data_IF_747821927674
#
_entry.id   IF_747821927674
#
_cell.length_a   1.000
_cell.length_b   1.000
_cell.length_c   1.000
_cell.angle_alpha   90.00
_cell.angle_beta   90.00
_cell.angle_gamma   90.00
#
_symmetry.space_group_name_H-M   'P 1'
#
loop_
_entity.id
_entity.type
_entity.pdbx_description
1 polymer ?
#
# COMPACT_ATOMS: atom_id res chain seq x y z
N UNK A 1 -8.27 -9.31 -19.41
CA UNK A 1 -6.95 -8.49 -18.76
C UNK A 1 -6.62 -9.79 -17.89
N UNK A 2 -5.43 -9.76 -17.68
CA UNK A 2 -4.80 -10.88 -16.53
C UNK A 2 -4.12 -10.31 -15.72
N UNK A 3 -4.95 -10.80 -14.28
CA UNK A 3 -3.99 -10.19 -12.89
C UNK A 3 -4.11 -11.28 -12.39
N UNK A 4 -3.19 -11.25 -11.52
CA UNK A 4 -2.50 -11.89 -10.32
C UNK A 4 -2.13 -12.00 -8.81
N UNK A 5 -2.33 -12.36 -8.14
CA UNK A 5 -2.33 -12.76 -6.44
C UNK A 5 -1.27 -13.46 -6.03
N UNK A 6 -0.77 -13.68 -4.73
CA UNK A 6 0.03 -14.34 -4.67
C UNK A 6 -0.99 -15.35 -3.03
N UNK A 7 -0.39 -16.36 -2.82
CA UNK A 7 -0.79 -16.91 -1.35
C UNK A 7 0.46 -17.84 -0.97
N UNK A 8 0.28 -17.76 0.18
CA UNK A 8 1.09 -18.31 1.79
C UNK A 8 1.54 -19.92 1.07
N UNK A 9 2.83 -20.66 1.70
CA UNK A 9 3.08 -21.57 1.27
C UNK A 9 2.12 -22.38 2.22
N UNK A 10 1.47 -22.23 3.27
CA UNK A 10 0.34 -22.62 4.09
C UNK A 10 -1.16 -22.57 3.51
N UNK A 11 -1.41 -21.80 2.51
CA UNK A 11 -2.56 -21.72 1.83
C UNK A 11 -3.46 -20.54 2.72
N UNK A 12 -2.85 -20.14 3.73
CA UNK A 12 -3.76 -19.10 4.84
C UNK A 12 -3.74 -17.96 4.40
N UNK A 13 -2.80 -17.34 3.62
CA UNK A 13 -2.93 -16.15 3.31
C UNK A 13 -2.87 -15.39 2.03
N UNK A 14 -3.67 -14.53 1.60
CA UNK A 14 -3.70 -14.14 0.46
C UNK A 14 -2.63 -13.03 0.20
N UNK A 15 -1.70 -12.64 -0.91
CA UNK A 15 -1.29 -11.40 -0.94
C UNK A 15 -1.54 -10.56 -2.70
N UNK A 16 -2.39 -9.27 -1.90
CA UNK A 16 -3.31 -8.76 -3.51
C UNK A 16 -2.36 -7.21 -3.71
N UNK A 17 -2.09 -6.89 -4.74
CA UNK A 17 -2.00 -5.58 -5.21
C UNK A 17 -3.36 -5.22 -6.07
N UNK A 18 -3.77 -4.18 -5.38
CA UNK A 18 -4.80 -3.91 -6.48
C UNK A 18 -4.47 -3.17 -7.60
N UNK A 19 -3.16 -2.86 -7.95
CA UNK A 19 -2.70 -2.21 -9.22
C UNK A 19 -2.23 -3.41 -10.41
N UNK A 20 -2.74 -5.00 -10.01
CA UNK A 20 -2.99 -5.80 -11.06
C UNK A 20 -4.87 -5.87 -11.26
N UNK A 21 -5.10 -5.52 -11.35
CA UNK A 21 -6.42 -5.22 -11.85
C UNK A 21 -6.94 -4.35 -11.85
N UNK A 22 -6.42 -2.95 -11.30
CA UNK A 22 -7.19 -1.93 -11.19
C UNK A 22 -6.23 -0.56 -11.13
N UNK A 23 -5.42 -1.09 -11.72
CA UNK A 23 -3.80 -0.09 -11.69
C UNK A 23 -3.78 1.09 -12.85
N UNK A 24 -2.95 1.94 -12.55
CA UNK A 24 -2.37 3.13 -13.31
C UNK A 24 -1.74 2.61 -14.90
N UNK A 25 -0.81 1.36 -14.40
CA UNK A 25 -0.15 1.17 -15.62
C UNK A 25 -1.09 0.30 -16.88
N UNK A 26 -2.55 -0.22 -16.26
CA UNK A 26 -3.01 -0.79 -17.20
C UNK A 26 -3.79 0.10 -18.40
N UNK A 27 -3.83 1.39 -17.87
CA UNK A 27 -4.86 2.22 -18.38
C UNK A 27 -4.03 3.33 -19.55
N UNK A 28 -3.73 3.35 -20.33
CA UNK A 28 -2.73 4.26 -21.33
C UNK A 28 -3.37 5.77 -20.57
N UNK A 29 -2.80 6.84 -21.55
CA UNK A 29 -2.21 7.69 -20.24
C UNK A 29 -3.63 8.72 -21.29
N UNK A 30 -3.61 8.38 -22.31
CA UNK A 30 -4.74 8.91 -23.33
C UNK A 30 -6.17 8.43 -22.99
N UNK A 31 -6.48 7.36 -22.18
CA UNK A 31 -7.55 6.73 -21.95
C UNK A 31 -8.23 6.63 -20.43
N UNK A 32 -7.05 7.17 -20.04
CA UNK A 32 -7.07 7.65 -18.25
C UNK A 32 -8.08 8.84 -17.74
N UNK A 33 -9.65 8.27 -17.34
CA UNK A 33 -10.85 8.93 -17.07
C UNK A 33 -11.11 7.92 -15.51
N UNK A 34 -10.70 9.11 -14.43
CA UNK A 34 -11.43 8.15 -13.29
C UNK A 34 -12.94 8.24 -13.14
N UNK A 35 -13.71 9.08 -13.78
CA UNK A 35 -15.23 8.72 -13.89
C UNK A 35 -15.61 7.69 -14.30
N UNK A 36 -15.26 6.63 -14.81
CA UNK A 36 -15.13 5.80 -15.46
C UNK A 36 -14.56 4.07 -15.45
N UNK A 37 -12.99 4.92 -14.43
CA UNK A 37 -12.36 3.30 -14.19
C UNK A 37 -13.47 2.66 -12.80
N UNK A 38 -13.03 1.59 -12.73
CA UNK A 38 -13.70 0.66 -11.51
C UNK A 38 -12.82 -0.11 -10.87
N UNK A 39 -12.99 -0.34 -10.18
CA UNK A 39 -11.94 -1.42 -9.02
C UNK A 39 -12.54 -2.46 -8.81
N UNK A 40 -13.93 -3.17 -9.57
CA UNK A 40 -13.99 -4.55 -9.64
C UNK A 40 -13.34 -5.87 -9.95
N UNK A 41 -12.05 -5.33 -10.68
CA UNK A 41 -11.05 -6.23 -10.54
C UNK A 41 -10.39 -6.74 -9.41
N UNK A 42 -10.73 -5.82 -8.31
CA UNK A 42 -9.53 -5.59 -7.27
C UNK A 42 -11.03 -6.89 -6.11
N UNK A 43 -12.04 -6.42 -6.51
CA UNK A 43 -13.21 -7.55 -5.72
C UNK A 43 -12.80 -8.94 -6.18
N UNK A 44 -12.68 -8.94 -7.65
CA UNK A 44 -12.66 -10.29 -8.50
C UNK A 44 -11.04 -11.17 -7.51
N UNK A 45 -10.51 -10.23 -7.83
CA UNK A 45 -9.29 -11.22 -6.94
C UNK A 45 -9.36 -11.12 -5.15
N UNK A 46 -9.89 -10.56 -4.41
CA UNK A 46 -10.53 -10.74 -3.11
C UNK A 46 -11.63 -12.13 -3.06
N UNK A 47 -12.24 -12.45 -4.25
CA UNK A 47 -13.15 -13.28 -4.31
C UNK A 47 -12.29 -14.87 -4.74
N UNK A 48 -10.93 -14.37 -5.96
CA UNK A 48 -10.42 -15.62 -6.26
C UNK A 48 -9.52 -16.27 -4.46
N UNK A 49 -9.04 -15.36 -3.90
CA UNK A 49 -7.93 -15.87 -2.70
C UNK A 49 -9.33 -16.26 -1.40
N UNK A 50 -10.42 -15.88 -1.18
CA UNK A 50 -11.56 -16.67 -0.44
C UNK A 50 -11.98 -17.74 -0.88
N UNK A 51 -11.99 -18.06 -2.55
CA UNK A 51 -12.14 -19.59 -2.87
C UNK A 51 -10.84 -20.05 -2.50
N UNK A 52 -9.74 -19.53 -2.65
CA UNK A 52 -8.80 -20.59 -2.17
C UNK A 52 -8.53 -20.84 -0.76
N UNK A 53 -9.46 -20.84 -0.13
CA UNK A 53 -9.03 -21.00 1.53
C UNK A 53 -8.66 -19.76 2.37
N UNK A 54 -8.15 -18.90 1.75
CA UNK A 54 -7.32 -17.60 2.84
C UNK A 54 -8.41 -17.08 3.60
N UNK A 55 -7.61 -16.97 4.77
CA UNK A 55 -8.31 -16.59 5.87
C UNK A 55 -7.86 -15.34 6.56
N UNK A 56 -6.71 -14.67 5.55
CA UNK A 56 -6.39 -13.51 5.87
C UNK A 56 -5.52 -13.25 4.85
N UNK A 57 -6.22 -11.82 4.31
CA UNK A 57 -6.02 -11.04 3.08
C UNK A 57 -4.81 -10.01 3.77
N UNK A 58 -3.96 -9.66 2.89
CA UNK A 58 -2.86 -8.48 2.73
C UNK A 58 -3.06 -7.91 1.36
N UNK A 59 -3.85 -6.55 1.07
CA UNK A 59 -4.04 -5.60 0.36
C UNK A 59 -2.76 -4.38 -0.19
N UNK A 60 -2.40 -4.49 -1.22
CA UNK A 60 -1.73 -3.27 -1.61
C UNK A 60 -2.74 -2.37 -2.59
N UNK A 61 -3.02 -1.20 -1.74
CA UNK A 61 -3.58 -0.30 -2.60
C UNK A 61 -2.83 1.25 -3.42
N UNK A 62 -1.42 0.28 -3.87
CA UNK A 62 -0.79 1.65 -4.11
C UNK A 62 -1.21 1.88 -5.60
N UNK A 63 -1.11 2.76 -7.00
CA UNK A 63 -0.56 2.42 -7.90
C UNK A 63 -2.17 2.69 -8.06
N UNK A 64 -3.22 2.79 -7.88
CA UNK A 64 -4.43 2.90 -8.56
C UNK A 64 -4.92 3.65 -10.01
N UNK A 65 -5.19 3.32 -10.90
CA UNK A 65 -5.99 4.06 -11.53
C UNK A 65 -7.65 4.51 -11.26
N UNK A 66 -8.31 4.47 -10.40
CA UNK A 66 -9.90 4.12 -9.70
C UNK A 66 -9.89 5.43 -8.98
N UNK A 67 -10.82 6.36 -9.11
CA UNK A 67 -11.63 7.13 -8.16
C UNK A 67 -12.67 6.79 -7.71
N UNK A 68 -13.30 5.63 -7.29
CA UNK A 68 -14.95 5.28 -7.78
C UNK A 68 -14.96 5.03 -5.70
N UNK A 69 -14.59 5.09 -5.40
CA UNK A 69 -14.66 4.76 -3.61
C UNK A 69 -14.31 3.51 -3.45
N UNK A 70 -13.75 2.55 -4.36
CA UNK A 70 -14.19 1.26 -4.01
C UNK A 70 -15.24 0.67 -4.21
N UNK A 71 -16.51 1.09 -5.15
CA UNK A 71 -17.50 0.89 -5.34
C UNK A 71 -17.60 -0.39 -6.31
N UNK A 72 -16.55 -0.32 -7.02
CA UNK A 72 -16.81 -1.69 -8.02
C UNK A 72 -16.52 -2.95 -7.58
N UNK A 73 -14.95 -2.52 -6.51
CA UNK A 73 -14.80 -3.81 -5.48
C UNK A 73 -16.18 -4.60 -4.70
N UNK A 74 -16.74 -3.37 -4.23
CA UNK A 74 -18.07 -3.73 -2.94
C UNK A 74 -19.01 -4.74 -4.00
N UNK A 75 -19.13 -3.63 -5.00
CA UNK A 75 -20.01 -4.83 -6.12
C UNK A 75 -19.74 -6.06 -6.93
N UNK A 76 -18.65 -6.01 -7.02
CA UNK A 76 -18.46 -7.63 -7.14
C UNK A 76 -17.70 -8.16 -6.02
N UNK A 77 -18.16 -7.97 -4.80
CA UNK A 77 -17.99 -8.80 -3.46
C UNK A 77 -19.90 -9.28 -3.28
N UNK A 78 -20.33 -8.90 -3.58
CA UNK A 78 -21.94 -8.86 -3.25
C UNK A 78 -22.79 -7.73 -2.95
N UNK A 79 -22.20 -6.74 -2.83
CA UNK A 79 -23.18 -5.61 -2.00
C UNK A 79 -23.46 -4.53 -3.51
N UNK A 80 -25.11 -4.15 -3.04
CA UNK A 80 -25.51 -3.89 -4.43
C UNK A 80 -25.68 -1.89 -3.91
N UNK A 81 -25.58 -1.67 -4.24
CA UNK A 81 -25.25 0.13 -4.37
C UNK A 81 -26.33 0.47 -5.67
N UNK A 82 -27.61 1.26 -4.84
CA UNK A 82 -28.55 1.29 -6.02
C UNK A 82 -28.86 3.13 -6.03
N UNK A 83 -29.16 3.05 -7.09
CA UNK A 83 -30.03 4.45 -7.32
C UNK A 83 -31.58 4.77 -6.65
N UNK A 84 -32.06 5.88 -6.47
CA UNK A 84 -33.04 6.33 -6.28
C UNK A 84 -34.55 5.19 -6.68
N UNK A 85 -34.09 4.40 -7.55
CA UNK A 85 -35.13 3.72 -8.31
C UNK A 85 -35.13 2.36 -8.15
N UNK A 86 -34.39 1.76 -7.22
CA UNK A 86 -33.52 0.63 -6.66
C UNK A 86 -32.53 -0.03 -7.94
N UNK A 87 -31.91 0.53 -8.59
CA UNK A 87 -30.90 -0.29 -9.74
C UNK A 87 -29.65 0.39 -9.36
N UNK A 88 -28.89 -0.96 -9.61
CA UNK A 88 -27.56 -0.42 -9.56
C UNK A 88 -27.35 0.43 -10.42
N UNK A 89 -26.79 1.29 -9.11
CA UNK A 89 -25.93 1.88 -9.92
C UNK A 89 -24.39 1.87 -11.05
N UNK A 90 -23.88 2.75 -12.18
CA UNK A 90 -22.87 2.41 -13.12
C UNK A 90 -21.41 2.00 -12.18
N UNK A 91 -20.69 1.81 -13.03
CA UNK A 91 -19.33 2.12 -12.55
C UNK A 91 -18.32 3.41 -13.01
N UNK A 92 -17.33 3.37 -11.84
CA UNK A 92 -16.90 4.54 -11.82
C UNK A 92 -17.16 5.44 -11.18
N UNK A 93 -16.14 6.69 -10.46
CA UNK A 93 -16.43 7.77 -9.56
C UNK A 93 -17.47 8.45 -10.09
N UNK A 94 -18.06 8.71 -11.24
CA UNK A 94 -19.16 9.49 -11.89
C UNK A 94 -20.50 9.09 -11.35
N UNK A 95 -20.55 7.91 -11.21
CA UNK A 95 -22.02 7.10 -10.71
C UNK A 95 -22.42 6.88 -9.49
N UNK A 96 -20.90 7.44 -8.49
CA UNK A 96 -21.47 7.79 -7.47
C UNK A 96 -22.27 8.66 -7.08
N UNK A 97 -22.50 9.74 -8.00
CA UNK A 97 -23.64 11.08 -7.74
C UNK A 97 -24.89 10.19 -7.23
N UNK A 98 -25.47 8.96 -8.12
CA UNK A 98 -26.54 8.77 -8.08
C UNK A 98 -27.37 7.03 -6.87
N UNK A 99 -26.06 7.59 -6.62
CA UNK A 99 -26.44 5.99 -5.22
C UNK A 99 -27.21 6.72 -4.12
N UNK A 100 -28.43 6.35 -3.44
CA UNK A 100 -28.78 6.41 -2.75
C UNK A 100 -29.15 5.19 -1.56
N UNK A 101 -28.70 4.27 -1.71
CA UNK A 101 -28.77 3.09 -0.75
C UNK A 101 -27.44 2.13 -1.04
N UNK A 102 -27.14 1.57 -0.15
CA UNK A 102 -26.22 0.48 -0.14
C UNK A 102 -26.45 -0.67 0.78
N UNK A 103 -26.89 -1.95 0.32
CA UNK A 103 -27.71 -3.23 0.61
C UNK A 103 -26.32 -4.21 0.72
N UNK A 104 -25.93 -4.46 1.86
CA UNK A 104 -24.62 -5.27 2.15
C UNK A 104 -25.15 -7.01 2.12
N UNK A 105 -26.73 -7.19 2.42
CA UNK A 105 -27.00 -8.78 2.63
C UNK A 105 -26.47 -9.64 1.63
N UNK A 106 -25.97 -9.23 0.29
CA UNK A 106 -25.25 -10.05 -0.33
C UNK A 106 -23.54 -10.24 -0.74
N UNK A 107 -23.06 -9.36 0.55
CA UNK A 107 -22.08 -9.82 0.75
C UNK A 107 -21.38 -11.05 1.15
N UNK A 108 -20.04 -11.36 0.58
CA UNK A 108 -19.33 -13.07 0.49
C UNK A 108 -19.59 -13.26 1.75
N UNK A 109 -20.14 -14.35 2.45
CA UNK A 109 -20.11 -14.46 3.46
C UNK A 109 -18.81 -14.92 4.56
N UNK A 110 -17.84 -15.35 3.40
CA UNK A 110 -16.55 -16.04 4.18
C UNK A 110 -15.38 -14.55 4.45
N UNK A 111 -16.14 -13.30 3.87
CA UNK A 111 -15.55 -12.27 4.60
C UNK A 111 -15.61 -11.72 5.94
N UNK A 112 -16.74 -12.80 6.80
CA UNK A 112 -16.52 -11.83 7.83
C UNK A 112 -15.92 -13.15 8.81
N UNK A 113 -15.12 -14.23 8.29
CA UNK A 113 -14.28 -15.01 9.28
C UNK A 113 -12.66 -14.52 8.39
N UNK A 114 -12.55 -13.57 7.58
CA UNK A 114 -11.56 -13.21 6.91
C UNK A 114 -10.94 -12.18 7.20
N UNK A 115 -9.71 -11.66 7.97
CA UNK A 115 -8.72 -10.91 8.32
C UNK A 115 -8.02 -10.10 7.16
N UNK A 116 -8.45 -9.13 7.04
CA UNK A 116 -8.09 -7.96 5.88
C UNK A 116 -7.02 -6.96 6.53
N UNK A 117 -6.15 -7.20 6.47
CA UNK A 117 -4.90 -5.60 6.40
C UNK A 117 -4.64 -4.81 5.20
N UNK A 118 -4.80 -4.21 5.29
CA UNK A 118 -4.77 -2.77 3.36
C UNK A 118 -2.94 -1.83 4.11
N UNK A 119 -2.41 -2.12 3.14
CA UNK A 119 -1.06 -1.39 3.22
C UNK A 119 -1.69 -0.01 2.96
N UNK A 120 -1.55 0.92 3.56
CA UNK A 120 -1.86 2.07 3.22
C UNK A 120 -0.77 2.88 4.05
N UNK A 121 0.25 4.08 3.19
CA UNK A 121 1.42 4.53 3.87
C UNK A 121 0.74 6.30 3.65
N UNK A 122 -0.22 6.48 3.64
CA UNK A 122 -0.61 7.60 3.15
C UNK A 122 -1.82 8.15 4.35
N UNK A 123 -1.86 8.96 4.34
CA UNK A 123 -3.05 9.68 5.95
C UNK A 123 -3.93 10.72 5.16
N UNK A 124 -4.22 10.94 3.47
CA UNK A 124 -5.17 11.69 3.14
C UNK A 124 -7.09 10.76 3.79
N UNK A 125 -7.65 11.91 3.96
CA UNK A 125 -8.84 11.55 4.20
C UNK A 125 -9.74 11.51 2.67
N UNK A 126 -11.18 10.82 2.84
CA UNK A 126 -12.01 10.74 1.75
C UNK A 126 -11.82 11.69 0.99
N UNK A 127 -12.49 13.00 1.49
CA UNK A 127 -13.04 14.44 0.76
C UNK A 127 -11.82 15.35 1.03
N UNK A 128 -12.06 16.72 0.63
CA UNK A 128 -11.70 18.31 0.59
C UNK A 128 -10.46 17.86 0.24
N UNK A 129 -9.57 19.21 0.55
CA UNK A 129 -8.43 19.63 -0.10
C UNK A 129 -7.13 18.85 -0.07
N UNK A 130 -7.49 18.00 0.99
CA UNK A 130 -6.32 16.66 1.03
C UNK A 130 -7.21 15.66 0.81
N UNK A 131 -8.13 15.59 -0.07
CA UNK A 131 -8.78 14.14 -0.28
C UNK A 131 -8.45 13.72 -1.31
N UNK A 132 -9.22 12.13 -1.56
CA UNK A 132 -8.18 11.49 -2.37
C UNK A 132 -8.80 12.16 -4.39
N UNK A 133 -9.74 13.06 -4.21
CA UNK A 133 -9.77 13.46 -5.77
C UNK A 133 -8.68 14.55 -6.12
N UNK A 134 -8.64 15.41 -4.85
CA UNK A 134 -7.67 16.38 -5.06
C UNK A 134 -6.09 16.00 -4.90
N UNK A 135 -5.81 15.22 -4.02
CA UNK A 135 -4.50 14.79 -4.20
C UNK A 135 -3.97 13.78 -5.57
N UNK A 136 -4.50 12.91 -5.52
CA UNK A 136 -4.47 11.56 -6.43
C UNK A 136 -4.96 11.83 -7.39
N UNK A 137 -6.33 12.71 -7.84
CA UNK A 137 -6.99 12.61 -9.25
C UNK A 137 -5.80 12.90 -10.18
N UNK A 138 -5.04 14.22 -10.33
CA UNK A 138 -4.33 14.27 -11.23
C UNK A 138 -3.59 13.45 -12.20
N UNK A 139 -2.91 12.94 -11.40
CA UNK A 139 -2.33 11.37 -12.10
C UNK A 139 -3.06 10.30 -12.66
N UNK A 140 -4.31 9.89 -12.27
CA UNK A 140 -5.53 9.83 -13.16
C UNK A 140 -6.44 10.34 -14.16
N UNK A 141 -5.62 11.36 -14.33
CA UNK A 141 -6.11 11.85 -16.10
C UNK A 141 -7.50 12.80 -15.34
N UNK A 142 -7.70 13.30 -14.34
CA UNK A 142 -8.55 14.16 -13.32
C UNK A 142 -8.61 15.68 -13.74
N UNK A 143 -9.39 15.97 -14.48
CA UNK A 143 -8.98 17.74 -14.92
C UNK A 143 -10.07 18.29 -13.29
N UNK A 144 -9.59 20.09 -13.40
CA UNK A 144 -10.13 20.52 -12.46
C UNK A 144 -11.63 20.41 -11.92
N UNK A 145 -12.07 20.36 -13.54
CA UNK A 145 -13.82 20.22 -12.90
C UNK A 145 -14.24 18.74 -12.43
N UNK A 146 -13.37 17.69 -12.97
CA UNK A 146 -13.47 16.35 -12.81
C UNK A 146 -13.45 16.45 -11.05
N UNK A 147 -12.11 16.70 -10.85
CA UNK A 147 -11.79 16.95 -9.64
C UNK A 147 -13.06 17.32 -8.64
N UNK A 148 -13.77 18.25 -8.91
CA UNK A 148 -14.79 18.98 -8.07
C UNK A 148 -16.19 18.10 -7.69
N UNK A 149 -16.07 17.45 -9.09
CA UNK A 149 -17.47 16.72 -9.41
C UNK A 149 -17.56 15.21 -8.44
N UNK A 150 -16.00 14.73 -8.75
CA UNK A 150 -15.39 13.67 -7.87
C UNK A 150 -15.80 13.36 -6.61
N UNK A 151 -14.69 14.57 -6.00
CA UNK A 151 -15.35 15.09 -4.60
C UNK A 151 -16.67 15.36 -3.90
N UNK A 152 -17.14 15.94 -4.58
CA UNK A 152 -18.43 16.28 -4.09
C UNK A 152 -19.35 14.52 -4.41
N UNK A 153 -18.85 13.77 -5.30
CA UNK A 153 -19.68 12.22 -5.25
C UNK A 153 -19.21 11.56 -4.29
N UNK A 154 -17.83 11.52 -3.92
CA UNK A 154 -17.03 10.95 -2.65
C UNK A 154 -17.42 11.28 -1.36
N UNK A 155 -17.74 12.63 -0.99
CA UNK A 155 -18.72 13.13 0.05
C UNK A 155 -19.96 12.84 0.18
N UNK A 156 -20.80 12.74 -0.52
CA UNK A 156 -22.46 11.90 -0.92
C UNK A 156 -22.12 10.45 -0.93
N UNK A 157 -21.00 9.56 -1.73
CA UNK A 157 -20.66 8.42 -1.08
C UNK A 157 -20.55 7.79 0.36
N UNK A 158 -20.01 8.90 1.39
CA UNK A 158 -19.29 9.33 2.59
C UNK A 158 -20.81 8.95 3.29
N UNK A 159 -21.68 9.68 3.14
CA UNK A 159 -23.05 10.39 4.07
C UNK A 159 -24.05 8.54 3.61
N UNK A 160 -23.93 8.62 2.71
CA UNK A 160 -24.30 7.03 2.21
C UNK A 160 -24.17 6.28 2.99
N UNK A 161 -22.59 5.69 2.88
CA UNK A 161 -22.03 4.73 3.97
C UNK A 161 -22.28 4.89 5.34
N UNK A 162 -22.21 6.24 5.73
CA UNK A 162 -22.79 6.51 7.23
C UNK A 162 -24.06 6.11 7.67
N UNK A 163 -25.02 6.22 6.80
CA UNK A 163 -26.36 6.11 6.93
C UNK A 163 -26.76 4.48 7.00
N UNK A 164 -26.11 3.51 6.03
CA UNK A 164 -26.26 2.41 5.45
C UNK A 164 -25.60 1.25 6.55
N UNK A 165 -24.56 1.85 6.69
CA UNK A 165 -23.26 1.11 7.73
C UNK A 165 -23.23 0.96 8.95
N UNK A 166 -23.23 2.69 9.44
CA UNK A 166 -23.29 3.38 10.83
C UNK A 166 -21.84 3.80 10.76
N UNK A 167 -20.81 3.56 9.64
CA UNK A 167 -19.63 3.97 9.86
C UNK A 167 -19.12 5.03 9.02
N UNK A 168 -18.33 6.49 10.08
CA UNK A 168 -18.10 7.06 9.65
C UNK A 168 -16.68 7.27 8.97
N UNK A 169 -16.61 7.31 7.80
CA UNK A 169 -15.47 7.41 7.10
C UNK A 169 -14.56 8.52 6.11
N UNK A 170 -15.28 9.74 6.32
CA UNK A 170 -15.17 10.84 5.47
C UNK A 170 -13.85 11.48 6.09
N UNK A 171 -13.17 11.50 7.14
CA UNK A 171 -12.28 12.12 7.68
C UNK A 171 -11.24 11.06 8.30
N UNK A 172 -11.59 10.10 8.09
CA UNK A 172 -10.32 8.61 8.69
C UNK A 172 -8.99 9.22 7.75
N UNK A 173 -7.59 8.91 8.50
CA UNK A 173 -6.86 9.07 7.85
C UNK A 173 -6.95 7.78 6.74
N UNK A 174 -6.04 7.67 5.65
CA UNK A 174 -5.84 6.82 4.76
C UNK A 174 -7.60 6.59 3.85
N UNK A 175 -8.22 7.07 4.17
CA UNK A 175 -9.94 6.90 3.68
C UNK A 175 -9.78 7.03 2.49
N UNK A 176 -8.99 8.11 2.34
CA UNK A 176 -8.73 8.93 0.24
C UNK A 176 -7.99 7.69 -0.81
N UNK A 177 -7.18 6.98 0.16
CA UNK A 177 -6.21 5.75 -0.50
C UNK A 177 -6.71 5.11 -1.69
N UNK A 178 -6.04 5.41 -2.47
CA UNK A 178 -6.87 4.31 -4.25
C UNK A 178 -7.76 5.10 -4.41
N UNK A 179 -8.19 6.42 -4.31
CA UNK A 179 -9.41 7.13 -4.74
C UNK A 179 -10.72 6.64 -4.14
N UNK A 180 -10.42 6.63 -2.92
CA UNK A 180 -11.74 6.32 -1.79
C UNK A 180 -11.92 4.45 -1.66
N UNK A 181 -10.81 3.49 -1.83
CA UNK A 181 -10.83 2.84 -1.73
C UNK A 181 -10.65 2.13 -0.01
N UNK A 182 -9.72 2.69 0.50
CA UNK A 182 -9.38 2.96 1.93
C UNK A 182 -10.74 2.98 2.40
N UNK A 183 -11.22 3.92 2.12
CA UNK A 183 -12.98 4.07 2.57
C UNK A 183 -13.40 2.95 2.96
N UNK A 184 -13.88 2.00 1.50
CA UNK A 184 -14.65 0.79 1.58
C UNK A 184 -13.89 -0.35 2.24
N UNK A 185 -12.70 -0.39 2.31
CA UNK A 185 -12.04 -1.57 3.00
C UNK A 185 -12.13 -1.84 4.20
N UNK A 186 -12.39 -0.28 5.06
CA UNK A 186 -13.04 -0.18 6.49
C UNK A 186 -14.32 -0.30 6.65
N UNK A 187 -14.89 0.37 5.58
CA UNK A 187 -16.51 -0.03 6.01
C UNK A 187 -17.55 -0.86 5.35
N UNK A 188 -17.01 -1.70 4.61
CA UNK A 188 -17.37 -2.99 4.04
C UNK A 188 -16.99 -4.03 4.63
N UNK A 189 -15.70 -4.47 4.77
CA UNK A 189 -14.85 -5.29 5.28
C UNK A 189 -14.51 -4.88 6.03
N UNK A 190 -14.46 -4.45 7.11
CA UNK A 190 -13.57 -4.27 8.59
C UNK A 190 -12.52 -3.87 8.48
N UNK A 191 -11.50 -3.76 7.29
CA UNK A 191 -10.41 -4.05 7.38
C UNK A 191 -9.26 -2.60 7.90
N UNK A 192 -8.10 -3.16 8.76
CA UNK A 192 -7.02 -2.53 8.70
C UNK A 192 -6.31 -1.78 8.15
N UNK A 193 -6.15 -0.38 8.31
CA UNK A 193 -5.43 0.45 7.72
C UNK A 193 -4.27 -0.03 8.16
N UNK A 194 -3.16 -0.16 7.69
CA UNK A 194 -1.70 -0.07 8.42
C UNK A 194 -0.57 0.43 7.41
N UNK A 195 0.45 0.97 8.09
CA UNK A 195 1.74 1.01 7.57
C UNK A 195 2.00 -0.04 6.66
N UNK A 196 2.60 0.13 5.31
CA UNK A 196 2.77 -1.29 4.51
C UNK A 196 4.07 -1.85 5.26
N UNK A 197 4.87 -1.58 5.93
CA UNK A 197 5.77 -1.70 6.69
C UNK A 197 5.47 -2.46 8.00
N UNK A 198 4.91 -2.34 8.71
CA UNK A 198 4.05 -2.70 10.16
C UNK A 198 3.48 -4.21 9.70
N UNK A 199 2.68 -4.27 8.32
CA UNK A 199 2.38 -5.03 7.97
C UNK A 199 3.24 -6.82 7.14
N UNK A 200 4.30 -6.07 6.76
CA UNK A 200 5.20 -6.88 6.10
C UNK A 200 6.43 -7.31 7.28
N UNK A 201 6.23 -6.37 8.70
CA UNK A 201 7.60 -7.20 9.86
C UNK A 201 6.42 -8.17 10.72
N UNK A 202 5.37 -7.80 10.48
CA UNK A 202 4.25 -8.50 11.05
C UNK A 202 4.41 -9.81 10.86
N UNK A 203 3.95 -10.27 9.29
CA UNK A 203 3.45 -11.44 8.34
C UNK A 203 4.48 -11.99 8.19
N UNK A 204 5.99 -11.25 8.37
CA UNK A 204 7.30 -12.12 7.99
C UNK A 204 7.66 -12.31 9.60
N UNK A 205 7.59 -12.70 10.90
CA UNK A 205 7.35 -12.10 12.80
C UNK A 205 9.00 -11.94 12.24
N UNK A 206 9.46 -10.83 12.24
CA UNK A 206 10.38 -10.17 11.98
C UNK A 206 11.20 -9.99 12.96
N UNK A 207 10.21 -9.55 14.19
CA UNK A 207 10.51 -9.11 15.59
C UNK A 207 11.64 -10.24 16.28
N UNK A 208 10.57 -11.62 16.11
CA UNK A 208 11.00 -12.70 16.70
C UNK A 208 13.01 -13.16 16.20
N UNK A 209 12.81 -12.47 14.95
CA UNK A 209 14.10 -13.01 13.77
C UNK A 209 15.27 -12.11 14.55
N UNK A 210 14.75 -10.99 14.83
CA UNK A 210 15.34 -10.12 15.36
C UNK A 210 16.03 -9.74 17.00
N UNK A 211 15.18 -10.68 17.70
CA UNK A 211 15.30 -10.57 19.13
C UNK A 211 16.42 -11.91 19.35
N UNK A 212 16.74 -12.20 18.54
CA UNK A 212 17.89 -13.91 18.39
C UNK A 212 18.94 -13.52 17.63
N UNK A 213 19.32 -12.13 16.37
CA UNK A 213 20.13 -11.97 15.96
C UNK A 213 21.21 -11.04 16.62
N UNK A 214 22.62 -11.21 16.23
CA UNK A 214 23.79 -10.13 17.01
C UNK A 214 23.55 -8.72 16.01
N UNK A 215 22.99 -8.73 14.78
CA UNK A 215 23.86 -7.65 13.56
C UNK A 215 22.27 -7.88 12.33
N UNK A 216 21.88 -6.64 12.87
CA UNK A 216 20.79 -6.27 11.34
C UNK A 216 21.66 -5.73 10.16
N UNK A 217 21.47 -6.29 9.46
CA UNK A 217 21.67 -5.52 7.87
C UNK A 217 19.92 -5.82 7.57
N UNK A 218 19.69 -4.00 6.78
CA UNK A 218 19.10 -3.68 5.74
C UNK A 218 19.58 -2.67 4.68
N UNK A 219 18.49 -2.56 3.42
CA UNK A 219 18.58 -1.78 2.46
C UNK A 219 17.33 -1.65 1.83
N UNK A 220 17.77 -0.68 0.52
CA UNK A 220 17.04 -0.35 -0.07
C UNK A 220 17.71 0.37 -1.49
N UNK A 221 16.93 0.67 -2.79
CA UNK A 221 17.56 1.13 -3.76
C UNK A 221 18.02 3.21 -3.69
N UNK A 222 17.19 3.21 -2.65
CA UNK A 222 17.77 4.96 -2.38
C UNK A 222 17.69 5.08 -1.02
N UNK A 223 18.72 5.25 -0.15
CA UNK A 223 18.50 5.64 1.21
C UNK A 223 18.23 7.26 1.35
N UNK A 224 17.56 8.18 1.61
CA UNK A 224 17.36 9.72 1.60
C UNK A 224 16.93 10.16 2.99
N UNK A 225 16.16 11.25 2.80
CA UNK A 225 15.38 12.10 4.22
C UNK A 225 13.78 11.22 3.64
N UNK A 226 13.16 10.74 2.64
CA UNK A 226 11.90 9.95 2.43
C UNK A 226 12.22 9.01 3.18
N UNK A 227 13.43 7.99 3.77
CA UNK A 227 13.43 6.63 3.68
C UNK A 227 12.61 7.01 5.30
N UNK A 228 12.65 8.01 6.21
CA UNK A 228 12.44 7.77 7.37
C UNK A 228 10.94 8.16 7.49
N UNK A 229 10.09 8.04 6.34
CA UNK A 229 8.54 7.78 6.00
C UNK A 229 8.33 6.91 5.81
N UNK A 230 8.58 5.68 6.96
CA UNK A 230 8.01 4.60 7.05
C UNK A 230 8.14 3.73 6.02
N UNK A 231 9.61 3.70 5.38
CA UNK A 231 10.49 2.60 4.09
C UNK A 231 10.57 1.57 5.33
N UNK A 232 11.30 0.64 4.47
CA UNK A 232 11.90 -0.89 5.03
C UNK A 232 12.59 -0.81 6.02
N UNK A 233 13.83 0.11 5.64
CA UNK A 233 15.34 0.40 6.39
C UNK A 233 14.75 1.44 7.52
N UNK A 234 14.01 1.98 8.17
CA UNK A 234 13.71 2.46 9.00
C UNK A 234 12.83 1.57 9.74
N UNK A 235 11.90 0.80 8.87
CA UNK A 235 10.85 0.02 10.16
C UNK A 235 11.77 -0.99 10.84
N UNK A 236 12.54 -2.02 9.58
CA UNK A 236 14.05 -2.90 10.42
C UNK A 236 14.27 -2.24 11.75
N UNK A 237 15.12 -0.93 10.98
CA UNK A 237 16.03 -0.21 12.49
C UNK A 237 14.93 -0.03 13.71
N UNK A 238 13.49 0.85 13.54
CA UNK A 238 13.34 0.50 14.48
C UNK A 238 12.86 -0.67 15.67
N UNK A 239 12.33 -1.91 14.95
CA UNK A 239 12.11 -3.08 15.23
C UNK A 239 13.57 -3.22 15.94
N UNK A 240 14.88 -3.14 15.32
CA UNK A 240 15.71 -3.77 16.17
C UNK A 240 16.37 -3.32 17.05
N UNK A 241 15.57 -1.45 17.23
CA UNK A 241 16.20 -1.01 18.56
C UNK A 241 15.93 -1.05 19.81
N UNK A 242 14.56 -2.14 19.59
CA UNK A 242 13.15 -2.63 20.77
C UNK A 242 14.17 -3.61 22.15
N UNK A 243 15.07 -3.90 21.12
CA UNK A 243 16.44 -5.25 21.31
C UNK A 243 17.74 -4.71 20.99
N UNK A 244 17.70 -3.13 21.43
CA UNK A 244 19.23 -2.50 20.97
C UNK A 244 20.57 -3.28 20.22
N UNK A 245 19.65 -3.83 19.05
CA UNK A 245 20.22 -4.75 18.11
C UNK A 245 21.21 -3.37 17.52
N UNK A 246 22.53 -3.44 17.10
CA UNK A 246 23.02 -2.61 15.89
C UNK A 246 22.37 -2.84 14.45
N UNK A 247 22.23 -2.11 13.38
CA UNK A 247 21.69 -1.84 12.30
C UNK A 247 22.77 -1.22 11.41
N UNK A 248 22.89 -1.89 10.22
CA UNK A 248 23.83 -1.47 9.16
C UNK A 248 22.86 -1.43 7.74
N UNK A 249 22.70 -0.21 7.71
CA UNK A 249 22.02 -0.10 5.98
C UNK A 249 22.96 0.45 4.60
N UNK A 250 22.50 -0.46 3.85
CA UNK A 250 23.47 -1.02 2.46
C UNK A 250 22.17 -0.42 1.29
N UNK A 251 22.51 0.56 0.84
CA UNK A 251 21.97 1.79 -0.04
C UNK A 251 22.56 1.60 -1.92
N UNK A 252 21.93 1.30 -2.68
CA UNK A 252 21.63 1.30 -3.99
C UNK A 252 22.54 2.82 -4.39
N UNK A 253 21.76 3.57 -3.71
CA UNK A 253 22.68 5.19 -3.64
C UNK A 253 22.06 5.59 -2.28
N UNK A 254 22.71 6.99 -2.06
CA UNK A 254 22.80 7.79 -0.54
C UNK A 254 22.90 9.42 -1.20
N UNK A 255 21.76 9.91 -0.71
CA UNK A 255 21.67 11.78 -0.90
C UNK A 255 22.75 12.37 0.18
N UNK A 256 22.41 13.67 -0.17
CA UNK A 256 23.24 14.75 0.60
C UNK A 256 22.69 14.67 2.33
N UNK A 257 21.41 14.62 2.37
CA UNK A 257 20.76 14.22 3.95
C UNK A 257 20.62 12.93 3.99
N UNK A 258 21.36 12.08 4.08
CA UNK A 258 20.71 10.41 4.14
C UNK A 258 21.60 10.51 6.27
N UNK A 259 22.44 11.54 6.23
CA UNK A 259 22.59 11.72 7.60
C UNK A 259 21.44 11.74 8.72
N UNK A 260 19.94 11.89 8.46
CA UNK A 260 18.95 11.84 9.27
C UNK A 260 18.72 10.73 9.65
N UNK A 261 18.96 9.29 8.78
CA UNK A 261 18.63 8.07 9.34
C UNK A 261 19.06 7.65 10.12
N UNK A 262 20.46 8.19 10.96
CA UNK A 262 21.29 7.90 11.89
C UNK A 262 20.56 8.25 13.47
N UNK A 263 19.22 9.16 13.29
CA UNK A 263 18.51 9.56 14.30
C UNK A 263 17.37 8.46 14.70
N UNK A 264 17.17 7.74 13.29
CA UNK A 264 16.12 6.60 13.55
C UNK A 264 16.81 5.69 13.31
N UNK A 265 17.28 5.15 13.63
CA UNK A 265 17.98 3.94 14.38
C UNK A 265 18.60 2.99 13.67
N UNK A 266 19.51 3.48 12.74
CA UNK A 266 20.19 3.15 11.70
C UNK A 266 21.69 3.44 12.35
N UNK A 267 22.90 2.65 12.36
CA UNK A 267 23.83 3.19 13.29
C UNK A 267 24.89 3.49 12.31
N UNK A 268 25.24 2.61 11.09
CA UNK A 268 26.10 3.15 9.98
C UNK A 268 25.69 2.81 8.52
N UNK A 269 25.62 3.33 7.28
CA UNK A 269 25.04 3.63 6.32
C UNK A 269 26.01 3.37 4.87
N UNK A 270 26.04 2.44 3.90
CA UNK A 270 26.64 2.41 2.70
C UNK A 270 26.14 2.81 1.82
N UNK A 271 26.82 3.29 0.75
CA UNK A 271 26.57 3.23 -0.90
C UNK A 271 27.02 1.93 -1.75
N UNK A 272 26.16 0.91 -2.18
CA UNK A 272 26.94 0.27 -3.17
C UNK A 272 27.92 0.38 -4.12
N UNK A 273 27.83 1.84 -4.89
CA UNK A 273 28.36 2.28 -6.08
C UNK A 273 29.90 2.35 -5.86
N UNK A 274 30.85 1.75 -6.74
CA UNK A 274 32.04 1.42 -7.00
C UNK A 274 33.05 2.66 -7.43
N UNK A 275 32.13 3.22 -8.41
CA UNK A 275 32.73 4.40 -9.71
C UNK A 275 31.29 5.18 -10.09
N UNK A 276 31.84 6.09 -10.76
CA UNK A 276 30.76 6.79 -11.17
C UNK A 276 30.41 6.18 -12.53
N UNK A 277 29.25 6.00 -13.08
CA UNK A 277 28.59 5.78 -13.61
C UNK A 277 27.21 6.04 -14.63
N UNK A 278 26.87 5.33 -15.42
CA UNK A 278 25.25 5.51 -15.78
C UNK A 278 24.35 4.36 -15.19
N UNK A 279 23.14 4.82 -14.50
CA UNK A 279 21.96 4.30 -14.15
C UNK A 279 22.69 2.78 -14.71
N UNK A 280 22.11 2.41 -16.01
CA UNK A 280 21.88 1.04 -16.59
C UNK A 280 23.53 0.37 -16.28
N UNK A 281 24.63 0.68 -16.14
CA UNK A 281 26.04 -0.16 -15.36
C UNK A 281 25.48 0.09 -14.03
N UNK A 282 25.07 0.89 -13.30
CA UNK A 282 24.72 0.71 -12.00
C UNK A 282 23.67 -0.81 -11.73
N UNK A 283 22.82 -0.82 -12.19
CA UNK A 283 21.73 -2.07 -12.45
C UNK A 283 22.69 -2.89 -12.65
N UNK A 284 23.37 -2.92 -13.76
CA UNK A 284 23.74 -4.59 -14.30
C UNK A 284 24.66 -4.82 -13.29
N UNK A 285 25.74 -3.71 -12.60
CA UNK A 285 26.54 -4.02 -11.75
C UNK A 285 26.32 -4.86 -10.59
N UNK A 286 24.80 -4.24 -9.65
CA UNK A 286 23.92 -4.27 -8.75
C UNK A 286 24.66 -5.51 -7.99
N UNK A 287 24.45 -6.51 -7.95
CA UNK A 287 25.07 -7.80 -7.42
C UNK A 287 26.29 -8.08 -7.08
N UNK A 288 26.95 -7.80 -7.79
CA UNK A 288 28.60 -7.71 -7.73
C UNK A 288 29.11 -6.16 -6.96
N UNK A 289 28.35 -5.19 -7.13
CA UNK A 289 28.64 -3.92 -6.31
C UNK A 289 27.91 -4.38 -4.57
N UNK A 290 26.59 -4.99 -4.59
CA UNK A 290 26.09 -5.40 -3.04
C UNK A 290 27.22 -6.46 -2.56
N UNK A 291 27.45 -7.57 -3.19
CA UNK A 291 28.15 -8.55 -2.59
C UNK A 291 29.90 -7.89 -1.99
N UNK A 292 30.46 -7.14 -2.52
CA UNK A 292 31.60 -6.38 -2.68
C UNK A 292 31.73 -5.09 -1.34
N UNK A 293 30.56 -4.65 -1.36
CA UNK A 293 30.07 -3.38 0.05
C UNK A 293 30.33 -4.39 1.03
N UNK A 294 29.01 -5.21 1.04
CA UNK A 294 29.06 -6.43 2.19
C UNK A 294 30.20 -7.32 2.88
N UNK A 295 31.00 -7.51 2.09
CA UNK A 295 32.24 -8.25 2.48
C UNK A 295 32.93 -7.03 3.27
N UNK A 296 33.18 -6.04 2.29
CA UNK A 296 34.12 -4.74 3.33
C UNK A 296 33.60 -5.01 4.77
N UNK A 297 31.99 -4.43 4.69
CA UNK A 297 31.39 -3.91 5.81
C UNK A 297 31.58 -5.37 6.75
N UNK A 298 31.49 -6.64 6.67
CA UNK A 298 32.13 -7.76 7.28
C UNK A 298 33.47 -7.70 7.56
N UNK A 299 34.50 -7.35 7.24
CA UNK A 299 35.98 -7.39 7.41
C UNK A 299 35.94 -6.30 8.05
N UNK A 300 35.47 -4.70 7.55
CA UNK A 300 35.48 -4.09 8.77
C UNK A 300 34.93 -4.29 10.33
N UNK A 301 33.77 -5.14 10.37
CA UNK A 301 33.30 -5.36 11.55
C UNK A 301 34.19 -6.44 12.33
N UNK A 302 35.20 -7.25 11.70
CA UNK A 302 35.65 -8.39 11.85
C UNK A 302 37.03 -8.07 12.15
N UNK A 303 37.71 -7.02 11.97
CA UNK A 303 39.05 -6.21 12.12
C UNK A 303 38.37 -5.64 13.96
N UNK A 304 37.45 -4.66 13.94
CA UNK A 304 36.77 -3.91 15.05
C UNK A 304 36.82 -5.08 16.95
N UNK A 305 36.15 -6.04 15.96
CA UNK A 305 36.07 -7.07 16.84
C UNK A 305 37.56 -7.77 17.40
N UNK A 306 38.21 -7.88 16.35
CA UNK A 306 40.04 -8.32 17.06
C UNK A 306 40.28 -7.19 18.10
N UNK A 307 40.24 -6.09 17.79
CA UNK A 307 40.60 -5.03 18.92
C UNK A 307 39.89 -5.06 19.69
N UNK A 308 38.53 -5.50 20.22
CA UNK A 308 38.03 -5.37 21.07
C UNK A 308 38.34 -6.14 22.54
N UNK A 309 38.70 -7.69 21.96
CA UNK A 309 39.14 -8.66 22.76
C UNK A 309 40.96 -8.70 23.21
#
# INVERSE_FOLDING_TARGET
MNASWGISGDGKTAFIEMAAASGLELVPAEKRDPLVTTSRGTGELILQALESGATNIIIGIGGSATNDGGAGMVQALGAKLCDANGNEIGFGGGSLNTLNDIDISGLDPRLKDCVIRVACDVTNPLVGDNGASRIFGPQKGASEAMIVELDNNLSHYAEVIKKALHVDVKDVPGAGAAGGMGAALMAFLGAELKSGIEIVTTALNLEEHIHDCTLVITGEGRIDSQSIHGKVPIGVANVAKKYHKPVIGIAGSLTDDVGVVHQHGIDAVFSVLTSIGTLDEAFRGAYDNICRASRNIAATLAIGMRNAG
#
